data_IF_081801533953
#
_entry.id   IF_081801533953
#
_cell.length_a   1.000
_cell.length_b   1.000
_cell.length_c   1.000
_cell.angle_alpha   90.00
_cell.angle_beta   90.00
_cell.angle_gamma   90.00
#
_symmetry.space_group_name_H-M   'P 1'
#
loop_
_entity.id
_entity.type
_entity.pdbx_description
1 polymer ?
#
# COMPACT_ATOMS: atom_id res chain seq x y z
N UNK A 1 79.84 -23.48 16.95
CA UNK A 1 79.05 -22.51 17.73
C UNK A 1 77.55 -23.11 16.89
N UNK A 2 77.28 -23.22 15.42
CA UNK A 2 75.77 -23.95 14.83
C UNK A 2 75.67 -24.78 14.88
N UNK A 3 76.04 -26.00 15.57
CA UNK A 3 75.59 -27.34 16.08
C UNK A 3 74.82 -27.17 17.73
N UNK A 4 75.26 -26.12 18.16
CA UNK A 4 75.32 -25.74 19.99
C UNK A 4 73.98 -25.16 19.76
N UNK A 5 73.46 -24.17 18.48
CA UNK A 5 72.88 -23.01 18.15
C UNK A 5 71.30 -24.20 17.78
N UNK A 6 71.68 -25.28 17.11
CA UNK A 6 70.55 -26.19 16.41
C UNK A 6 69.90 -27.30 17.96
N UNK A 7 70.51 -27.55 18.72
CA UNK A 7 70.66 -27.93 19.80
C UNK A 7 69.56 -27.82 20.74
N UNK A 8 69.97 -26.18 20.89
CA UNK A 8 69.02 -25.16 21.53
C UNK A 8 67.57 -25.08 21.40
N UNK A 9 67.34 -24.56 20.19
CA UNK A 9 66.11 -25.00 19.28
C UNK A 9 65.35 -26.34 19.54
N UNK A 10 66.08 -27.34 19.01
CA UNK A 10 65.13 -28.08 19.21
C UNK A 10 64.92 -28.67 20.73
N UNK A 11 65.61 -28.24 21.55
CA UNK A 11 64.96 -28.40 22.52
C UNK A 11 64.08 -27.77 23.52
N UNK A 12 64.16 -25.99 23.05
CA UNK A 12 63.29 -25.30 22.94
C UNK A 12 61.75 -26.08 22.57
N UNK A 13 61.33 -26.64 21.37
CA UNK A 13 60.40 -27.30 20.68
C UNK A 13 60.05 -28.53 21.78
N UNK A 14 60.82 -29.11 21.63
CA UNK A 14 60.38 -30.40 22.64
C UNK A 14 60.09 -30.17 23.94
N UNK A 15 60.41 -29.05 24.76
CA UNK A 15 59.98 -28.11 25.71
C UNK A 15 58.31 -27.52 25.67
N UNK A 16 57.92 -27.02 24.68
CA UNK A 16 56.91 -26.43 24.24
C UNK A 16 55.70 -26.98 24.01
N UNK A 17 56.09 -28.30 22.81
CA UNK A 17 54.92 -29.80 22.37
C UNK A 17 55.02 -30.84 23.40
N UNK A 18 54.07 -30.64 24.36
CA UNK A 18 54.18 -31.89 25.60
C UNK A 18 53.97 -33.70 24.57
N UNK A 19 53.75 -33.71 22.94
CA UNK A 19 53.17 -34.89 22.72
C UNK A 19 54.97 -35.27 22.32
N UNK A 20 55.47 -34.18 21.43
CA UNK A 20 57.18 -34.65 21.28
C UNK A 20 58.33 -34.92 22.47
N UNK A 21 57.71 -34.13 23.97
CA UNK A 21 57.94 -34.11 25.42
C UNK A 21 58.04 -36.19 25.59
N UNK A 22 56.75 -36.08 25.77
CA UNK A 22 56.44 -37.65 25.85
C UNK A 22 56.68 -38.79 24.83
N UNK A 23 57.02 -38.57 23.59
CA UNK A 23 58.13 -39.51 22.53
C UNK A 23 59.64 -39.27 23.39
N UNK A 24 60.14 -38.25 23.16
CA UNK A 24 61.54 -37.94 23.87
C UNK A 24 61.82 -39.59 24.77
N UNK A 25 60.85 -39.27 25.70
CA UNK A 25 60.93 -40.14 26.93
C UNK A 25 60.74 -41.37 27.14
N UNK A 26 60.43 -41.74 25.93
CA UNK A 26 59.82 -43.12 25.44
C UNK A 26 61.10 -44.12 25.00
N UNK A 27 61.41 -45.21 26.02
CA UNK A 27 62.59 -46.33 25.06
C UNK A 27 62.32 -47.22 24.26
N UNK A 28 61.17 -47.56 23.93
CA UNK A 28 60.59 -48.38 23.05
C UNK A 28 59.83 -47.97 21.64
N UNK A 29 60.59 -49.04 20.75
CA UNK A 29 59.99 -48.34 19.47
C UNK A 29 58.65 -48.96 19.36
N UNK A 30 58.00 -49.70 20.08
CA UNK A 30 56.50 -50.39 20.07
C UNK A 30 55.93 -49.23 20.72
N UNK A 31 56.34 -48.71 22.14
CA UNK A 31 55.91 -47.46 22.71
C UNK A 31 55.28 -46.08 22.35
N UNK A 32 56.76 -45.73 21.32
CA UNK A 32 56.44 -44.57 19.99
C UNK A 32 55.38 -45.33 19.01
N UNK A 33 55.47 -46.09 18.51
CA UNK A 33 54.65 -46.56 17.10
C UNK A 33 52.80 -46.55 17.89
N UNK A 34 52.58 -47.11 18.53
CA UNK A 34 51.42 -46.71 19.65
C UNK A 34 50.89 -45.72 20.08
N UNK A 35 51.53 -44.81 20.47
CA UNK A 35 51.37 -43.20 20.88
C UNK A 35 51.30 -42.16 19.40
N UNK A 36 52.05 -42.62 18.48
CA UNK A 36 51.60 -42.14 17.25
C UNK A 36 50.56 -42.48 16.54
N UNK A 37 50.00 -44.05 16.80
CA UNK A 37 48.79 -44.22 15.81
C UNK A 37 47.72 -43.70 16.71
N UNK A 38 48.08 -43.43 18.29
CA UNK A 38 46.42 -43.11 18.68
C UNK A 38 46.25 -41.52 18.56
N UNK A 39 47.54 -40.83 18.40
CA UNK A 39 47.36 -39.34 18.16
C UNK A 39 47.80 -38.75 16.92
N UNK A 40 47.55 -39.89 15.68
CA UNK A 40 47.24 -39.53 14.46
C UNK A 40 45.39 -40.30 14.48
N UNK A 41 44.79 -40.69 15.09
CA UNK A 41 43.66 -41.43 15.11
C UNK A 41 42.82 -40.07 15.68
N UNK A 42 43.28 -39.28 17.16
CA UNK A 42 43.38 -38.18 17.68
C UNK A 42 42.94 -37.01 16.54
N UNK A 43 43.80 -36.84 15.91
CA UNK A 43 43.91 -35.88 15.15
C UNK A 43 42.53 -36.22 13.83
N UNK A 44 42.79 -37.34 13.06
CA UNK A 44 41.35 -38.05 12.48
C UNK A 44 40.48 -37.53 12.91
N UNK A 45 40.06 -37.88 14.15
CA UNK A 45 38.67 -37.81 15.12
C UNK A 45 38.38 -36.22 15.08
N UNK A 46 38.96 -35.33 15.76
CA UNK A 46 39.10 -34.13 15.83
C UNK A 46 38.67 -33.20 14.29
N UNK A 47 39.52 -33.66 12.85
CA UNK A 47 39.30 -32.99 12.10
C UNK A 47 38.15 -33.53 11.20
N UNK A 48 37.31 -34.91 11.70
CA UNK A 48 35.70 -34.71 11.61
C UNK A 48 34.83 -34.24 11.84
N UNK A 49 35.11 -34.17 13.27
CA UNK A 49 34.07 -33.28 14.10
C UNK A 49 33.79 -31.87 13.81
N UNK A 50 35.35 -31.22 13.28
CA UNK A 50 35.71 -29.95 12.90
C UNK A 50 34.43 -29.52 11.24
N UNK A 51 35.15 -30.60 10.29
CA UNK A 51 34.41 -30.52 9.28
C UNK A 51 32.56 -30.63 9.30
N UNK A 52 32.32 -31.78 10.18
CA UNK A 52 30.60 -31.45 10.50
C UNK A 52 30.28 -30.23 11.21
N UNK A 53 30.92 -29.55 11.96
CA UNK A 53 30.35 -28.66 12.91
C UNK A 53 30.42 -27.51 11.62
N UNK A 54 31.92 -27.10 11.08
CA UNK A 54 31.38 -26.25 9.90
C UNK A 54 30.26 -25.98 9.06
N UNK A 55 29.74 -27.74 8.17
CA UNK A 55 28.89 -28.12 7.74
C UNK A 55 27.67 -27.69 8.29
N UNK A 56 27.35 -27.93 9.37
CA UNK A 56 26.48 -27.64 10.38
C UNK A 56 26.16 -26.10 10.09
N UNK A 57 27.26 -25.24 10.37
CA UNK A 57 27.26 -23.59 10.38
C UNK A 57 26.58 -23.05 9.40
N UNK A 58 27.46 -23.80 8.15
CA UNK A 58 27.08 -23.08 6.76
C UNK A 58 26.04 -23.42 6.33
N UNK A 59 25.14 -24.46 6.54
CA UNK A 59 23.46 -25.14 6.38
C UNK A 59 22.54 -24.66 7.02
N UNK A 60 23.21 -24.03 8.39
CA UNK A 60 22.30 -23.26 9.25
C UNK A 60 22.23 -21.92 8.76
N UNK A 61 23.34 -21.45 8.24
CA UNK A 61 23.02 -19.80 7.32
C UNK A 61 22.90 -19.94 6.39
N UNK A 62 22.79 -20.74 5.56
CA UNK A 62 22.15 -20.88 4.19
C UNK A 62 20.19 -21.39 4.41
N UNK A 63 20.07 -21.79 5.50
CA UNK A 63 18.80 -21.81 5.80
C UNK A 63 17.58 -20.83 6.21
N UNK A 64 18.41 -19.89 6.92
CA UNK A 64 18.13 -18.68 7.36
C UNK A 64 18.01 -17.80 6.17
N UNK A 65 19.46 -17.88 5.11
CA UNK A 65 19.13 -16.59 4.02
C UNK A 65 17.99 -17.04 3.52
N UNK A 66 17.84 -17.97 3.12
CA UNK A 66 16.79 -18.65 2.31
C UNK A 66 15.20 -18.37 3.04
N UNK A 67 15.47 -18.45 3.88
CA UNK A 67 13.77 -18.31 4.92
C UNK A 67 13.52 -16.28 4.76
N UNK A 68 14.68 -15.38 4.65
CA UNK A 68 14.41 -13.96 4.76
C UNK A 68 14.24 -14.16 3.45
N UNK A 69 14.74 -14.59 2.65
CA UNK A 69 14.60 -13.89 0.87
C UNK A 69 13.37 -14.62 0.64
N UNK A 70 12.72 -15.58 0.84
CA UNK A 70 11.28 -15.98 0.61
C UNK A 70 10.46 -15.30 1.76
N UNK A 71 10.32 -14.34 2.63
CA UNK A 71 10.14 -13.40 3.25
C UNK A 71 9.92 -12.29 2.35
N UNK A 72 11.00 -11.79 1.97
CA UNK A 72 11.52 -10.52 0.84
C UNK A 72 10.42 -10.78 -0.45
N UNK A 73 10.52 -11.85 -1.03
CA UNK A 73 9.53 -12.03 -1.94
C UNK A 73 8.19 -11.98 -1.91
N UNK A 74 7.50 -13.03 -0.83
CA UNK A 74 6.06 -12.34 -0.36
C UNK A 74 5.76 -11.09 -0.28
N UNK A 75 6.68 -10.48 0.27
CA UNK A 75 6.34 -9.05 0.46
C UNK A 75 6.52 -8.19 -1.16
N UNK A 76 7.42 -8.33 -1.81
CA UNK A 76 7.45 -7.83 -3.07
C UNK A 76 6.18 -8.32 -3.80
N UNK A 77 5.85 -9.80 -3.93
CA UNK A 77 4.42 -10.03 -4.63
C UNK A 77 3.14 -9.20 -3.81
N UNK A 78 3.02 -9.30 -2.98
CA UNK A 78 2.15 -8.66 -2.24
C UNK A 78 2.04 -7.15 -2.91
N UNK A 79 2.98 -6.97 -2.52
CA UNK A 79 3.05 -4.92 -3.39
C UNK A 79 2.97 -4.94 -4.89
N UNK A 80 2.97 -5.61 -5.27
CA UNK A 80 2.98 -5.72 -6.96
C UNK A 80 1.29 -5.91 -7.22
N UNK A 81 0.90 -6.99 -6.27
CA UNK A 81 -0.34 -7.30 -6.37
C UNK A 81 -1.64 -6.18 -5.73
N UNK A 82 -0.60 -5.35 -4.70
CA UNK A 82 -1.95 -4.18 -4.25
C UNK A 82 -1.54 -3.04 -5.40
N UNK A 83 -0.42 -2.49 -6.13
CA UNK A 83 -0.40 -1.75 -6.74
C UNK A 83 -1.32 -2.36 -8.21
N UNK A 84 -1.67 -3.62 -9.17
CA UNK A 84 -2.23 -3.75 -9.98
C UNK A 84 -3.99 -3.47 -10.05
N UNK A 85 -4.24 -4.45 -8.57
CA UNK A 85 -5.57 -3.76 -7.89
C UNK A 85 -6.42 -2.89 -7.86
N UNK A 86 -4.84 -1.90 -6.87
CA UNK A 86 -5.36 -0.70 -6.21
C UNK A 86 -4.67 0.74 -6.99
N UNK A 87 -3.88 0.78 -7.05
CA UNK A 87 -3.10 2.14 -7.77
C UNK A 87 -2.82 2.36 -9.72
N UNK A 88 -3.20 0.97 -9.98
CA UNK A 88 -3.13 1.13 -11.50
C UNK A 88 -4.84 1.12 -12.15
N UNK A 89 -5.75 1.01 -11.54
CA UNK A 89 -7.17 1.21 -12.03
C UNK A 89 -7.28 2.62 -12.05
N UNK A 90 -6.73 3.26 -10.95
CA UNK A 90 -6.92 4.87 -9.77
C UNK A 90 -6.67 5.82 -11.17
N UNK A 91 -4.84 5.16 -11.25
CA UNK A 91 -4.36 6.02 -12.06
C UNK A 91 -4.93 6.35 -14.12
N UNK A 92 -5.38 5.06 -14.20
CA UNK A 92 -5.83 5.16 -15.47
C UNK A 92 -6.95 6.14 -15.57
N UNK A 93 -7.90 5.86 -14.87
CA UNK A 93 -9.53 6.59 -14.85
C UNK A 93 -8.81 8.61 -14.18
N UNK A 94 -7.84 8.92 -13.79
CA UNK A 94 -7.66 9.84 -13.85
C UNK A 94 -7.38 10.69 -14.67
N UNK A 95 -6.13 9.47 -16.03
CA UNK A 95 -5.86 9.93 -17.32
C UNK A 95 -6.86 10.27 -18.35
N UNK A 96 -7.80 9.12 -18.12
CA UNK A 96 -8.95 9.31 -18.89
C UNK A 96 -9.77 10.07 -18.78
N UNK A 97 -9.72 10.25 -17.37
CA UNK A 97 -10.74 11.58 -16.88
C UNK A 97 -10.37 12.96 -17.92
N UNK A 98 -8.73 13.46 -16.99
CA UNK A 98 -8.12 14.65 -17.60
C UNK A 98 -8.70 14.32 -19.40
N UNK A 99 -7.52 13.93 -20.03
CA UNK A 99 -8.31 13.51 -21.56
C UNK A 99 -9.51 13.95 -22.08
N UNK A 100 -10.19 13.71 -21.09
CA UNK A 100 -12.19 13.53 -21.79
C UNK A 100 -12.27 14.97 -21.30
N UNK A 101 -11.58 15.32 -20.09
CA UNK A 101 -12.18 17.07 -20.10
C UNK A 101 -10.89 18.23 -20.75
N UNK A 102 -10.15 17.53 -21.46
CA UNK A 102 -9.55 18.55 -22.40
C UNK A 102 -10.57 18.52 -23.49
N UNK A 103 -11.17 17.15 -24.07
CA UNK A 103 -11.97 17.14 -25.05
C UNK A 103 -13.13 17.89 -25.13
N UNK A 104 -13.96 18.29 -23.68
CA UNK A 104 -14.89 18.88 -23.34
C UNK A 104 -16.17 17.31 -23.23
N UNK A 105 -15.21 15.91 -23.14
CA UNK A 105 -16.21 15.27 -22.87
C UNK A 105 -16.37 14.84 -21.23
N UNK A 106 -17.42 15.47 -20.99
CA UNK A 106 -17.78 15.31 -19.96
C UNK A 106 -18.34 14.41 -19.04
N UNK A 107 -19.27 13.86 -20.03
CA UNK A 107 -19.65 12.44 -19.87
C UNK A 107 -18.54 11.11 -19.79
N UNK A 108 -17.42 11.34 -20.22
CA UNK A 108 -16.02 10.59 -20.54
C UNK A 108 -16.00 10.89 -19.35
N UNK A 109 -15.39 11.44 -18.67
CA UNK A 109 -15.06 12.56 -17.70
C UNK A 109 -15.72 11.56 -16.09
N UNK A 110 -17.17 11.75 -15.89
CA UNK A 110 -18.12 11.19 -15.37
C UNK A 110 -17.70 9.61 -15.10
N UNK A 111 -17.58 8.69 -16.16
CA UNK A 111 -17.63 7.53 -16.31
C UNK A 111 -16.49 7.11 -16.15
N UNK A 112 -15.45 7.32 -16.66
CA UNK A 112 -13.81 7.35 -15.89
C UNK A 112 -13.42 7.75 -14.76
N UNK A 113 -14.35 8.62 -13.42
CA UNK A 113 -14.83 8.13 -12.15
C UNK A 113 -15.54 7.34 -11.49
N UNK A 114 -16.24 6.82 -12.75
CA UNK A 114 -17.87 6.15 -11.81
C UNK A 114 -17.27 5.84 -10.41
N UNK A 115 -16.44 4.74 -10.57
CA UNK A 115 -15.97 3.90 -9.44
C UNK A 115 -14.84 4.00 -8.31
N UNK A 116 -14.28 5.27 -8.49
CA UNK A 116 -13.15 6.11 -8.00
C UNK A 116 -13.82 6.25 -6.78
N UNK A 117 -13.47 5.97 -5.80
CA UNK A 117 -13.69 6.98 -4.44
C UNK A 117 -13.56 8.54 -4.43
N UNK A 118 -14.65 8.93 -3.32
CA UNK A 118 -14.06 10.62 -3.57
C UNK A 118 -12.98 10.72 -2.68
N UNK A 119 -12.69 10.10 -1.96
CA UNK A 119 -11.30 10.73 -0.84
C UNK A 119 -10.42 10.27 -1.49
N UNK A 120 -10.41 9.60 -2.75
CA UNK A 120 -8.80 9.35 -3.29
C UNK A 120 -8.60 10.80 -4.68
N UNK A 121 -10.00 11.33 -4.75
CA UNK A 121 -9.56 12.11 -6.02
C UNK A 121 -8.56 13.68 -5.19
N UNK A 122 -7.61 14.13 -5.88
CA UNK A 122 -7.45 15.43 -5.75
C UNK A 122 -8.10 16.80 -5.99
N UNK A 123 -8.11 17.47 -5.22
CA UNK A 123 -9.03 19.27 -5.47
C UNK A 123 -8.95 18.82 -6.88
N UNK A 124 -8.47 18.79 -7.88
CA UNK A 124 -7.86 19.12 -9.35
C UNK A 124 -9.36 18.34 -9.85
N UNK A 125 -8.69 16.33 -9.58
CA UNK A 125 -9.76 15.93 -9.89
C UNK A 125 -11.33 16.13 -9.65
N UNK A 126 -11.43 16.51 -8.58
CA UNK A 126 -12.77 17.05 -7.92
C UNK A 126 -13.26 18.13 -9.08
N UNK A 127 -12.17 19.29 -8.93
CA UNK A 127 -13.15 20.58 -9.63
C UNK A 127 -13.16 19.90 -10.95
N UNK A 128 -12.78 19.15 -12.07
CA UNK A 128 -13.17 19.00 -13.22
C UNK A 128 -14.37 17.85 -13.27
N UNK A 129 -14.16 16.69 -12.12
CA UNK A 129 -15.78 15.88 -12.25
C UNK A 129 -16.96 16.79 -11.42
N UNK A 130 -16.96 17.75 -10.62
CA UNK A 130 -18.03 18.64 -10.45
C UNK A 130 -18.10 19.47 -11.81
N UNK A 131 -17.48 20.23 -12.33
CA UNK A 131 -17.47 20.89 -13.69
C UNK A 131 -18.54 19.89 -14.24
N UNK A 132 -17.59 18.87 -14.67
CA UNK A 132 -18.54 17.68 -15.72
C UNK A 132 -20.04 17.60 -15.20
N UNK A 133 -20.04 17.38 -14.02
CA UNK A 133 -21.95 16.72 -13.45
C UNK A 133 -23.02 18.35 -13.52
N UNK A 134 -21.96 19.72 -13.05
CA UNK A 134 -22.56 20.59 -13.68
C UNK A 134 -23.21 21.10 -15.22
N UNK A 135 -21.85 20.56 -16.08
CA UNK A 135 -22.46 20.89 -17.62
C UNK A 135 -23.17 19.55 -18.02
N UNK A 136 -23.38 18.52 -17.17
CA UNK A 136 -24.30 16.75 -17.39
C UNK A 136 -26.15 17.85 -16.85
N UNK A 137 -25.90 18.47 -15.67
CA UNK A 137 -27.28 18.78 -15.33
C UNK A 137 -28.30 19.33 -16.20
N UNK A 138 -29.36 19.13 -15.93
CA UNK A 138 -30.50 20.26 -16.60
C UNK A 138 -30.70 21.44 -16.12
N UNK A 139 -29.71 22.47 -16.45
CA UNK A 139 -29.57 24.17 -16.15
C UNK A 139 -29.27 24.58 -17.57
N UNK A 140 -30.00 25.57 -17.17
CA UNK A 140 -30.18 26.34 -18.49
C UNK A 140 -28.65 27.11 -18.35
N UNK A 141 -28.36 27.33 -19.79
CA UNK A 141 -26.60 27.85 -19.85
C UNK A 141 -25.96 28.54 -19.07
N UNK A 142 -27.20 29.76 -18.64
CA UNK A 142 -26.62 30.96 -17.90
C UNK A 142 -26.14 30.26 -16.22
N UNK A 143 -27.18 29.35 -15.66
CA UNK A 143 -26.97 29.02 -14.83
C UNK A 143 -25.93 27.88 -14.65
N UNK A 144 -25.43 27.15 -15.86
CA UNK A 144 -24.20 26.46 -15.78
C UNK A 144 -23.05 27.45 -15.84
N UNK A 145 -22.80 28.53 -16.16
CA UNK A 145 -21.91 29.00 -16.61
C UNK A 145 -21.55 30.38 -15.24
N UNK A 146 -23.06 30.39 -14.40
CA UNK A 146 -22.75 31.45 -13.22
C UNK A 146 -21.98 30.41 -11.89
N UNK A 147 -22.70 29.24 -12.22
CA UNK A 147 -22.08 27.73 -11.14
C UNK A 147 -20.93 27.89 -11.23
N UNK A 148 -20.43 27.32 -12.60
CA UNK A 148 -19.04 27.29 -12.53
C UNK A 148 -18.27 28.06 -12.46
N UNK A 149 -18.83 29.59 -12.89
CA UNK A 149 -17.72 30.58 -12.95
C UNK A 149 -17.55 30.94 -11.40
N UNK A 150 -18.33 30.71 -10.46
CA UNK A 150 -17.90 30.11 -8.65
C UNK A 150 -16.79 29.38 -8.61
N UNK A 151 -16.74 28.21 -9.34
CA UNK A 151 -15.60 27.14 -8.56
C UNK A 151 -14.47 27.56 -9.44
N UNK A 152 -13.34 27.01 -8.51
CA UNK A 152 -12.22 27.48 -8.98
C UNK A 152 -11.46 26.02 -8.09
N UNK A 153 -10.04 26.04 -8.53
CA UNK A 153 -9.00 24.87 -7.31
C UNK A 153 -9.08 25.46 -5.90
N UNK A 154 -9.63 27.20 -5.72
CA UNK A 154 -9.33 27.29 -4.07
C UNK A 154 -10.84 27.49 -3.30
N UNK A 155 -11.93 26.66 -4.54
CA UNK A 155 -13.13 27.05 -3.71
C UNK A 155 -12.99 25.69 -2.99
N UNK A 156 -14.24 25.98 -1.52
CA UNK A 156 -13.95 25.34 -0.50
C UNK A 156 -14.23 23.78 -1.21
N UNK A 157 -13.36 22.53 -0.62
CA UNK A 157 -13.53 21.34 -0.87
C UNK A 157 -14.45 20.93 -0.89
N UNK A 158 -15.11 21.05 0.00
CA UNK A 158 -16.63 20.50 0.22
C UNK A 158 -17.88 21.09 -0.76
N UNK A 159 -17.57 22.07 -1.26
CA UNK A 159 -18.82 22.42 -2.20
C UNK A 159 -18.15 21.68 -3.85
N UNK A 160 -17.34 21.43 -3.99
CA UNK A 160 -16.90 19.89 -4.99
C UNK A 160 -17.16 18.85 -4.38
N UNK A 161 -17.25 19.01 -3.48
CA UNK A 161 -17.86 17.54 -2.74
C UNK A 161 -19.37 17.06 -2.89
N UNK A 162 -20.04 18.55 -2.91
CA UNK A 162 -21.19 18.75 -2.94
C UNK A 162 -21.96 18.23 -4.49
N UNK A 163 -21.57 19.29 -5.68
CA UNK A 163 -21.86 19.01 -6.49
C UNK A 163 -21.94 17.25 -7.54
N UNK A 164 -20.49 16.97 -6.49
CA UNK A 164 -20.18 15.61 -7.14
C UNK A 164 -21.44 14.65 -6.69
N UNK A 165 -21.57 14.68 -5.44
CA UNK A 165 -22.48 13.86 -4.26
C UNK A 165 -23.82 13.89 -4.96
N UNK A 166 -24.27 15.07 -5.65
CA UNK A 166 -25.43 15.47 -6.13
C UNK A 166 -25.20 14.57 -7.52
N UNK A 167 -24.51 14.92 -8.50
CA UNK A 167 -24.16 14.41 -9.55
C UNK A 167 -24.19 12.84 -9.83
N UNK A 168 -23.86 11.91 -8.57
CA UNK A 168 -23.68 10.27 -8.23
C UNK A 168 -25.35 10.22 -7.85
N UNK A 169 -26.13 11.27 -7.77
CA UNK A 169 -27.33 11.07 -7.03
C UNK A 169 -27.70 10.33 -5.71
N UNK A 170 -26.46 11.05 -4.71
CA UNK A 170 -26.54 10.97 -3.21
C UNK A 170 -27.06 12.31 -2.75
N UNK A 171 -28.63 12.40 -2.72
CA UNK A 171 -29.20 13.45 -2.19
C UNK A 171 -28.66 13.71 -0.95
N UNK A 172 -28.65 12.88 0.04
CA UNK A 172 -28.82 13.13 1.39
C UNK A 172 -27.25 13.77 1.43
N UNK A 173 -26.07 13.26 0.94
CA UNK A 173 -24.52 13.16 1.16
C UNK A 173 -24.49 14.81 0.98
N UNK A 174 -25.27 15.40 -0.13
CA UNK A 174 -25.14 16.26 -0.44
C UNK A 174 -26.13 17.72 0.23
N UNK A 175 -27.02 17.03 0.88
CA UNK A 175 -27.50 18.13 1.78
C UNK A 175 -26.89 18.29 2.95
N UNK A 176 -26.39 16.68 3.23
CA UNK A 176 -25.43 17.11 4.24
C UNK A 176 -24.21 18.20 4.34
N UNK A 177 -23.55 17.90 3.15
CA UNK A 177 -22.78 19.01 2.63
C UNK A 177 -23.12 20.94 2.70
N UNK A 178 -24.52 20.21 1.87
CA UNK A 178 -24.95 22.39 1.69
C UNK A 178 -25.11 22.71 3.57
N UNK A 179 -25.67 21.63 4.47
CA UNK A 179 -25.60 22.18 5.97
C UNK A 179 -24.42 22.81 6.49
N UNK A 180 -23.45 21.51 5.81
CA UNK A 180 -22.05 21.87 6.66
C UNK A 180 -21.44 23.10 6.22
N UNK A 181 -21.32 23.26 4.89
CA UNK A 181 -20.93 25.30 4.41
C UNK A 181 -21.71 26.48 4.54
N UNK A 182 -23.38 26.07 5.07
CA UNK A 182 -24.57 26.93 5.64
C UNK A 182 -24.62 27.85 4.38
N UNK A 183 -25.12 26.94 3.29
CA UNK A 183 -25.33 27.14 2.04
C UNK A 183 -26.80 26.81 1.48
N UNK A 184 -27.77 27.85 1.80
CA UNK A 184 -29.28 27.77 1.46
C UNK A 184 -29.54 27.20 0.06
N UNK A 185 -29.21 28.08 -0.70
CA UNK A 185 -29.13 27.87 -2.41
C UNK A 185 -28.65 26.21 -2.57
N UNK A 186 -27.59 25.83 -2.26
CA UNK A 186 -27.27 24.51 -2.59
C UNK A 186 -28.09 23.74 -1.80
N UNK A 187 -28.52 23.87 -0.38
CA UNK A 187 -29.28 23.15 0.48
C UNK A 187 -31.22 23.08 -0.60
N UNK A 188 -31.60 24.26 -1.00
CA UNK A 188 -32.24 23.90 -1.93
C UNK A 188 -32.12 23.12 -3.49
N UNK A 189 -31.24 23.42 -4.03
CA UNK A 189 -31.13 22.49 -4.85
C UNK A 189 -30.86 20.62 -5.14
N UNK A 190 -30.49 20.56 -3.76
CA UNK A 190 -30.44 19.18 -3.06
C UNK A 190 -31.80 18.41 -3.06
N UNK A 191 -32.93 19.28 -2.61
CA UNK A 191 -33.75 18.58 -2.37
C UNK A 191 -34.99 18.71 -3.30
N UNK A 192 -34.87 19.97 -4.27
CA UNK A 192 -35.40 19.36 -5.79
C UNK A 192 -35.25 18.88 -6.70
N UNK A 193 -33.46 18.19 -6.60
CA UNK A 193 -33.15 17.26 -7.15
C UNK A 193 -33.64 15.91 -6.42
N UNK A 194 -33.93 15.87 -5.18
CA UNK A 194 -34.61 14.56 -4.69
C UNK A 194 -36.07 14.63 -4.87
N UNK A 195 -36.57 15.55 -4.69
CA UNK A 195 -37.79 15.48 -5.29
C UNK A 195 -38.54 15.16 -6.47
N UNK A 196 -37.52 15.33 -7.46
CA UNK A 196 -37.16 15.22 -8.94
C UNK A 196 -36.96 13.76 -9.05
N UNK A 197 -36.45 12.96 -8.49
CA UNK A 197 -35.72 11.54 -8.55
C UNK A 197 -37.17 10.95 -7.45
N UNK A 198 -37.43 11.54 -6.71
CA UNK A 198 -38.63 10.72 -6.04
C UNK A 198 -40.09 10.81 -6.74
N UNK A 199 -40.42 11.62 -7.79
CA UNK A 199 -41.14 11.77 -8.53
C UNK A 199 -41.19 10.83 -9.16
N UNK A 200 -40.00 10.69 -10.50
CA UNK A 200 -39.43 9.66 -11.44
C UNK A 200 -39.80 8.17 -11.02
N UNK A 201 -39.29 8.06 -9.93
CA UNK A 201 -39.06 6.78 -9.06
C UNK A 201 -40.55 5.98 -9.25
N UNK A 202 -40.41 4.97 -10.20
CA UNK A 202 -41.42 3.95 -9.95
C UNK A 202 -41.61 2.67 -8.97
N UNK A 203 -40.48 2.51 -8.22
CA UNK A 203 -40.32 1.55 -7.38
C UNK A 203 -40.94 2.06 -6.11
N UNK A 204 -41.21 3.18 -5.56
CA UNK A 204 -41.93 3.31 -5.05
C UNK A 204 -43.10 4.13 -4.87
N UNK A 205 -43.96 3.51 -3.89
CA UNK A 205 -45.78 3.86 -4.54
C UNK A 205 -46.03 3.92 -3.29
N UNK A 206 -47.36 4.30 -3.12
CA UNK A 206 -48.74 4.83 -2.07
C UNK A 206 -48.47 5.98 -1.26
N UNK A 207 -48.40 5.21 0.01
CA UNK A 207 -48.16 6.65 1.02
C UNK A 207 -46.75 6.56 1.39
N UNK A 208 -46.00 5.98 1.26
CA UNK A 208 -44.85 6.21 1.52
C UNK A 208 -44.10 7.25 0.64
N UNK A 209 -44.50 7.42 -0.75
CA UNK A 209 -43.92 8.59 -1.81
C UNK A 209 -44.92 9.75 -1.28
N UNK A 210 -45.91 10.06 -1.15
CA UNK A 210 -46.44 10.99 -0.54
C UNK A 210 -45.82 11.29 0.61
N UNK A 211 -45.74 10.87 1.30
CA UNK A 211 -45.12 11.11 2.77
C UNK A 211 -44.31 11.89 2.65
N UNK A 212 -42.91 11.41 2.13
CA UNK A 212 -41.40 11.78 1.75
C UNK A 212 -41.92 13.36 0.74
N UNK A 213 -42.76 13.17 -0.19
CA UNK A 213 -43.06 14.03 -1.32
C UNK A 213 -43.52 15.33 -0.17
N UNK A 214 -44.11 15.28 0.74
CA UNK A 214 -44.71 16.81 1.75
C UNK A 214 -43.84 16.94 2.60
N UNK A 215 -43.01 16.33 3.31
CA UNK A 215 -41.86 16.39 3.94
C UNK A 215 -40.78 17.25 3.15
N UNK A 216 -40.71 17.01 1.84
CA UNK A 216 -39.71 17.95 1.27
C UNK A 216 -40.56 18.69 0.77
N UNK A 217 -41.79 19.23 0.35
CA UNK A 217 -42.05 20.87 0.21
C UNK A 217 -42.62 21.30 1.29
N UNK A 218 -42.26 20.62 2.18
CA UNK A 218 -42.09 21.46 3.60
C UNK A 218 -40.66 22.45 3.92
N UNK A 219 -39.83 21.58 3.52
CA UNK A 219 -38.32 22.32 3.63
C UNK A 219 -37.99 23.11 2.32
N UNK A 220 -38.62 22.69 1.31
CA UNK A 220 -38.49 23.78 -0.04
C UNK A 220 -38.89 24.93 0.70
N UNK A 221 -40.51 24.76 1.23
CA UNK A 221 -40.95 26.30 1.46
C UNK A 221 -40.34 27.21 2.61
N UNK A 222 -39.76 26.29 3.72
CA UNK A 222 -39.30 27.09 4.68
C UNK A 222 -37.58 27.41 3.85
N UNK A 223 -37.13 27.17 2.49
CA UNK A 223 -35.81 27.67 2.86
C UNK A 223 -36.62 28.93 1.48
N UNK A 224 -37.48 29.10 0.94
CA UNK A 224 -37.81 30.21 -0.41
C UNK A 224 -38.63 31.32 0.54
N UNK A 225 -38.94 31.02 1.43
CA UNK A 225 -39.78 32.04 2.68
C UNK A 225 -38.31 33.36 2.97
#
# INVERSE_FOLDING_TARGET
VLAKRKNVYAMDLLNKDSFLKNISDMKSIKEIHTCLLEEYERTLQENKENKLEVNRKKYRRTKVALRITGVFLTIAIAMIGFYFIWERPYKSAVIEAEKSYLKMNYSGVIEAYRNVDMKRLSVYDKYILANSYIQSENLTEEQKKNTISALSLETNEKVLDYWIALGRLQTEEAENIAQQVSDNDLLLYAYLKEKNMLETDTEISGKDKSDKLADLEGKIEQLTE
#
